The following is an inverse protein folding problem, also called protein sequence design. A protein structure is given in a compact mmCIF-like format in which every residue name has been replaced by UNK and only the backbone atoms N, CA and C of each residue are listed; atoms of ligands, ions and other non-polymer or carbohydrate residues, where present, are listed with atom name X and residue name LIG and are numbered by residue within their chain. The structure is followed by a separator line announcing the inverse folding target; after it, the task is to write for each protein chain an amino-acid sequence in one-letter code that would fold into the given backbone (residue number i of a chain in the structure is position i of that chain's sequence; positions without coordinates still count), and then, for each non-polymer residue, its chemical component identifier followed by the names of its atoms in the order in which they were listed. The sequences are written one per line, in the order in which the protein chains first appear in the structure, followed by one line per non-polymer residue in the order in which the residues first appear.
data_IF_347677438354
#
_entry.id   IF_347677438354
#
_cell.length_a   1.000
_cell.length_b   1.000
_cell.length_c   1.000
_cell.angle_alpha   90.00
_cell.angle_beta   90.00
_cell.angle_gamma   90.00
#
_symmetry.space_group_name_H-M   'P 1'
#
loop_
_entity.id
_entity.type
_entity.pdbx_description
1 polymer ?
#
# COMPACT_ATOMS: atom_id res chain seq x y z
N UNK A 1 -8.85 -21.41 -16.87
CA UNK A 1 -9.76 -20.04 -16.67
C UNK A 1 -8.93 -19.47 -15.15
N UNK A 2 -8.15 -18.14 -15.70
CA UNK A 2 -7.95 -17.50 -13.95
C UNK A 2 -9.31 -17.39 -13.14
N UNK A 3 -9.42 -17.45 -12.08
CA UNK A 3 -10.49 -17.62 -11.13
C UNK A 3 -9.97 -15.98 -10.29
N UNK A 4 -10.48 -15.08 -10.01
CA UNK A 4 -10.16 -13.76 -9.47
C UNK A 4 -10.18 -14.24 -8.08
N UNK A 5 -9.65 -14.05 -7.04
CA UNK A 5 -9.90 -14.05 -5.53
C UNK A 5 -11.12 -14.20 -5.25
N UNK A 6 -11.80 -15.54 -4.20
CA UNK A 6 -12.65 -15.41 -4.09
C UNK A 6 -13.65 -14.08 -3.74
N UNK A 7 -14.73 -13.33 -3.80
CA UNK A 7 -16.02 -12.16 -3.43
C UNK A 7 -15.78 -12.30 -1.66
N UNK A 8 -15.64 -13.53 -0.91
CA UNK A 8 -15.71 -12.81 0.26
C UNK A 8 -14.07 -12.97 0.60
N UNK A 9 -12.82 -13.19 0.18
CA UNK A 9 -11.75 -13.06 0.84
C UNK A 9 -11.01 -11.62 0.50
N UNK A 10 -11.84 -10.89 -0.82
CA UNK A 10 -11.57 -9.65 -0.98
C UNK A 10 -12.45 -8.72 -0.11
N UNK A 11 -13.74 -9.36 0.15
CA UNK A 11 -14.49 -8.64 1.54
C UNK A 11 -13.97 -8.81 3.14
N UNK A 12 -13.03 -9.69 3.24
CA UNK A 12 -12.69 -9.71 4.40
C UNK A 12 -10.81 -8.97 4.84
N UNK A 13 -10.28 -9.01 3.76
CA UNK A 13 -9.15 -7.75 3.83
C UNK A 13 -8.51 -7.08 4.36
N UNK A 14 -9.36 -5.95 4.48
CA UNK A 14 -9.42 -5.04 4.90
C UNK A 14 -9.27 -5.07 6.50
N UNK A 15 -10.61 -5.69 6.40
CA UNK A 15 -11.55 -6.45 8.26
C UNK A 15 -10.31 -7.26 8.39
N UNK A 16 -9.62 -7.79 8.10
CA UNK A 16 -8.24 -8.36 8.65
C UNK A 16 -6.95 -7.36 8.70
N UNK A 17 -7.38 -6.33 8.45
CA UNK A 17 -5.71 -5.72 7.88
C UNK A 17 -6.31 -4.57 9.27
N UNK A 18 -7.27 -4.47 9.55
CA UNK A 18 -7.94 -3.50 11.01
C UNK A 18 -7.62 -4.09 12.09
N UNK A 19 -7.68 -5.61 12.42
CA UNK A 19 -7.58 -6.66 14.02
C UNK A 19 -5.91 -6.55 14.21
N UNK A 20 -4.92 -5.43 13.19
CA UNK A 20 -3.91 -5.52 13.41
C UNK A 20 -2.91 -4.36 14.21
N UNK A 21 -2.14 -4.20 14.95
CA UNK A 21 -1.13 -3.36 14.32
C UNK A 21 0.21 -3.70 13.87
N UNK A 22 0.74 -2.61 12.55
CA UNK A 22 1.69 -3.44 11.53
C UNK A 22 3.14 -2.76 12.38
N UNK A 23 4.33 -3.31 12.51
CA UNK A 23 5.58 -2.83 12.81
C UNK A 23 5.83 -2.44 11.25
N UNK A 24 6.22 -0.99 10.67
CA UNK A 24 6.70 -0.63 9.49
C UNK A 24 7.76 -0.65 9.38
N UNK A 25 8.87 -1.24 8.77
CA UNK A 25 9.88 -1.09 7.90
C UNK A 25 9.82 -0.64 6.38
N UNK A 26 10.47 0.93 6.15
CA UNK A 26 10.20 1.74 4.89
C UNK A 26 11.74 2.17 4.31
N UNK A 27 12.22 1.14 3.04
CA UNK A 27 13.13 2.10 2.46
C UNK A 27 12.58 2.90 1.56
N UNK A 28 13.33 4.04 1.52
CA UNK A 28 13.85 5.06 0.36
C UNK A 28 14.64 5.09 -0.26
N UNK A 29 14.10 5.18 -1.84
CA UNK A 29 15.22 5.35 -2.60
C UNK A 29 15.04 6.63 -3.70
N UNK A 30 15.81 7.81 -3.69
CA UNK A 30 15.59 9.02 -4.66
C UNK A 30 16.82 9.26 -5.39
N UNK A 31 16.27 9.49 -6.60
CA UNK A 31 17.17 9.70 -7.60
C UNK A 31 17.97 11.15 -7.19
N UNK A 32 16.83 11.84 -7.06
CA UNK A 32 17.46 12.92 -5.69
C UNK A 32 18.44 12.80 -4.46
N UNK A 33 20.18 13.35 -4.20
CA UNK A 33 20.50 12.86 -3.43
C UNK A 33 20.29 13.75 -2.06
N UNK A 34 19.60 14.82 -2.47
CA UNK A 34 18.93 15.81 -1.36
C UNK A 34 17.87 15.09 -0.81
N UNK A 35 16.80 14.51 -1.12
CA UNK A 35 15.51 13.66 -0.66
C UNK A 35 16.26 12.55 0.27
N UNK A 36 15.68 12.31 1.38
CA UNK A 36 15.71 11.37 2.04
C UNK A 36 15.78 10.09 1.42
N UNK A 37 17.07 8.90 1.89
CA UNK A 37 17.40 8.05 1.45
C UNK A 37 16.82 6.94 2.98
N UNK A 38 17.02 5.89 2.53
CA UNK A 38 17.65 4.93 3.71
C UNK A 38 16.43 4.25 3.88
N UNK A 39 16.33 3.68 5.84
CA UNK A 39 16.03 2.93 6.59
C UNK A 39 14.83 3.51 6.96
N UNK A 40 13.63 3.81 7.60
CA UNK A 40 12.77 4.49 8.70
C UNK A 40 11.98 2.79 8.93
N UNK A 41 11.92 2.77 10.09
CA UNK A 41 10.86 2.59 11.24
C UNK A 41 9.45 3.17 11.99
N UNK A 42 8.61 2.76 12.06
CA UNK A 42 6.91 2.77 12.43
C UNK A 42 6.31 1.88 12.22
N UNK A 43 5.50 2.23 12.66
CA UNK A 43 3.87 2.00 12.59
C UNK A 43 2.75 1.73 11.60
N UNK A 44 1.64 1.15 11.43
CA UNK A 44 0.81 1.52 10.84
C UNK A 44 -0.72 1.01 11.33
N UNK A 45 -1.67 1.37 11.12
CA UNK A 45 -3.12 0.90 11.88
C UNK A 45 -3.92 1.45 10.87
N UNK A 46 -5.23 0.67 11.23
CA UNK A 46 -6.40 0.73 10.23
C UNK A 46 -7.55 1.10 11.22
N UNK A 47 -8.22 1.94 11.46
CA UNK A 47 -9.28 2.52 11.85
C UNK A 47 -10.73 2.77 10.95
N UNK A 48 -11.90 1.70 11.35
CA UNK A 48 -13.14 1.86 10.96
C UNK A 48 -13.78 3.49 11.50
N UNK A 49 -14.47 4.32 10.01
CA UNK A 49 -14.77 5.52 9.91
C UNK A 49 -16.41 5.09 10.08
N UNK A 50 -16.56 6.09 10.95
CA UNK A 50 -18.20 6.47 10.87
C UNK A 50 -18.88 6.47 9.45
N UNK A 51 -20.04 6.09 8.67
CA UNK A 51 -20.33 6.39 7.90
C UNK A 51 -20.55 7.90 7.42
N UNK A 52 -20.04 8.73 6.45
CA UNK A 52 -20.61 10.06 6.23
C UNK A 52 -21.08 10.30 4.99
N UNK A 53 -21.55 11.52 5.03
CA UNK A 53 -22.72 11.79 3.90
C UNK A 53 -22.10 11.50 2.30
N UNK A 54 -20.68 11.26 1.87
CA UNK A 54 -20.41 10.26 0.84
C UNK A 54 -19.93 9.32 0.84
N UNK A 55 -20.51 8.46 1.46
CA UNK A 55 -20.19 7.09 1.03
C UNK A 55 -21.91 6.37 1.01
N UNK A 56 -21.87 5.66 0.43
CA UNK A 56 -23.03 5.28 0.29
C UNK A 56 -23.15 3.98 0.82
N UNK A 57 -24.21 3.46 1.60
CA UNK A 57 -24.92 2.69 2.77
C UNK A 57 -24.22 1.49 2.38
N UNK A 58 -23.59 0.87 1.42
CA UNK A 58 -22.69 -0.46 1.12
C UNK A 58 -21.48 -0.22 1.43
N UNK A 59 -20.97 1.11 1.25
CA UNK A 59 -19.40 1.36 1.58
C UNK A 59 -18.88 1.45 2.92
N UNK A 60 -17.71 0.97 3.26
CA UNK A 60 -17.32 0.74 4.35
C UNK A 60 -15.72 1.91 4.57
N UNK A 61 -15.35 2.61 5.34
CA UNK A 61 -14.54 2.93 5.06
C UNK A 61 -13.43 2.97 6.19
N UNK A 62 -11.91 2.82 6.00
CA UNK A 62 -11.20 2.29 7.28
C UNK A 62 -10.03 3.73 7.04
N UNK A 63 -9.65 4.31 8.18
CA UNK A 63 -8.38 5.39 8.17
C UNK A 63 -7.73 4.35 8.10
N UNK A 64 -6.59 4.29 7.14
CA UNK A 64 -5.32 3.81 7.17
C UNK A 64 -4.14 5.10 7.77
N UNK A 65 -3.36 4.81 9.32
CA UNK A 65 -2.48 5.82 8.87
C UNK A 65 -1.43 4.92 9.43
N UNK A 66 0.07 5.64 8.94
CA UNK A 66 1.20 5.23 9.12
C UNK A 66 2.01 6.26 9.93
N UNK A 67 2.69 5.91 11.08
CA UNK A 67 3.72 6.66 12.01
C UNK A 67 4.88 6.43 12.31
N UNK A 68 5.86 7.24 12.30
CA UNK A 68 7.30 6.76 13.06
C UNK A 68 8.44 7.71 13.07
N UNK A 69 9.17 7.59 13.43
CA UNK A 69 10.17 8.95 13.89
C UNK A 69 11.74 9.03 12.82
N UNK A 70 12.54 9.61 12.46
CA UNK A 70 13.24 10.11 11.50
C UNK A 70 14.40 9.32 12.51
N UNK A 71 15.51 8.21 12.69
CA UNK A 71 16.03 7.69 12.96
C UNK A 71 17.49 9.05 13.34
N UNK A 72 18.32 8.78 14.29
CA UNK A 72 19.26 9.55 14.69
C UNK A 72 20.43 9.69 13.37
N UNK A 73 20.81 8.42 12.95
CA UNK A 73 21.63 7.75 12.41
C UNK A 73 21.75 8.16 10.54
N UNK A 74 20.78 8.22 10.54
CA UNK A 74 20.31 8.48 9.51
C UNK A 74 20.27 9.97 8.96
N UNK A 75 21.99 10.32 8.36
CA UNK A 75 22.81 10.66 7.94
C UNK A 75 22.14 11.27 6.39
N UNK A 76 20.88 12.19 6.34
CA UNK A 76 20.53 12.57 4.59
C UNK A 76 19.95 13.80 4.96
N UNK A 77 20.92 15.08 4.91
CA UNK A 77 20.09 16.25 4.93
C UNK A 77 18.88 17.06 5.50
N UNK A 78 18.28 17.97 5.58
CA UNK A 78 17.92 19.04 6.04
C UNK A 78 16.92 18.50 7.15
N UNK A 79 16.85 17.46 7.36
CA UNK A 79 15.44 17.20 8.20
C UNK A 79 16.28 17.20 10.02
N UNK A 80 15.52 17.43 11.22
CA UNK A 80 16.21 17.04 12.00
C UNK A 80 16.01 15.63 12.72
N UNK A 81 16.87 15.17 13.37
CA UNK A 81 16.69 13.66 14.24
C UNK A 81 15.65 14.20 15.43
N UNK A 82 14.57 12.89 15.30
CA UNK A 82 13.46 12.32 16.34
C UNK A 82 12.27 13.62 15.45
N UNK A 83 12.43 13.98 14.20
CA UNK A 83 11.37 14.59 13.61
C UNK A 83 10.11 13.37 13.51
N UNK A 84 8.85 13.54 13.78
CA UNK A 84 7.78 12.46 13.69
C UNK A 84 7.54 12.45 12.31
N UNK A 85 6.90 11.67 11.57
CA UNK A 85 6.40 11.37 10.07
C UNK A 85 5.38 10.89 10.49
N UNK A 86 4.34 11.15 9.12
CA UNK A 86 2.97 10.61 9.40
C UNK A 86 2.69 10.34 8.06
N UNK A 87 1.73 9.25 7.86
CA UNK A 87 0.87 8.80 6.31
C UNK A 87 0.01 9.04 6.36
N UNK A 88 -1.42 9.36 6.18
CA UNK A 88 -2.42 8.96 5.85
C UNK A 88 -3.22 8.69 4.83
N UNK A 89 -4.78 7.75 4.52
CA UNK A 89 -5.61 7.67 3.35
C UNK A 89 -6.81 7.12 4.14
N UNK A 90 -7.72 7.16 3.32
CA UNK A 90 -8.87 6.54 3.67
C UNK A 90 -8.77 5.06 2.63
N UNK A 91 -9.10 3.86 3.17
CA UNK A 91 -9.11 2.87 2.32
C UNK A 91 -10.73 2.77 2.22
N UNK A 92 -11.49 2.41 1.54
CA UNK A 92 -12.85 2.03 1.04
C UNK A 92 -13.06 0.78 0.21
N UNK A 93 -14.11 0.15 0.74
CA UNK A 93 -14.44 -1.38 0.39
C UNK A 93 -16.35 -1.24 0.23
N UNK A 94 -15.97 -1.16 -0.97
CA UNK A 94 -17.88 -1.39 -1.48
C UNK A 94 -17.99 -2.78 -1.19
N UNK A 95 -19.07 -3.25 -0.35
CA UNK A 95 -19.48 -4.26 0.22
C UNK A 95 -20.02 -5.32 -0.53
N UNK A 96 -20.92 -4.56 -2.04
CA UNK A 96 -21.41 -5.41 -2.95
C UNK A 96 -20.58 -6.09 -3.83
N UNK A 97 -19.64 -5.41 -4.24
CA UNK A 97 -18.53 -5.65 -5.28
C UNK A 97 -16.82 -6.30 -4.83
N UNK A 98 -17.11 -6.00 -3.57
CA UNK A 98 -15.56 -6.23 -2.80
C UNK A 98 -14.39 -5.42 -3.56
N UNK A 99 -14.72 -4.55 -3.95
CA UNK A 99 -13.65 -3.40 -4.82
C UNK A 99 -12.86 -2.58 -3.31
N UNK A 100 -11.77 -2.67 -3.87
CA UNK A 100 -11.28 -1.45 -2.53
C UNK A 100 -10.83 -0.40 -3.24
N UNK A 101 -10.78 0.67 -3.03
CA UNK A 101 -10.36 1.96 -3.30
C UNK A 101 -9.26 2.80 -2.50
N UNK A 102 -8.30 3.39 -2.84
CA UNK A 102 -7.73 4.61 -1.95
C UNK A 102 -7.54 5.52 -1.83
N UNK A 103 -8.00 6.81 -1.34
CA UNK A 103 -8.65 8.77 -1.40
C UNK A 103 -7.52 9.09 -0.31
N UNK A 104 -6.81 10.34 -0.90
CA UNK A 104 -6.26 11.28 -0.01
C UNK A 104 -7.35 11.77 0.67
N UNK A 105 -6.46 12.29 1.98
CA UNK A 105 -7.06 12.48 3.32
C UNK A 105 -7.14 13.81 3.31
N UNK A 106 -8.75 14.58 3.23
CA UNK A 106 -8.77 15.98 3.67
C UNK A 106 -7.55 16.84 4.19
N UNK A 107 -6.77 17.97 3.93
CA UNK A 107 -6.17 18.85 4.93
C UNK A 107 -6.93 19.48 5.61
N UNK A 108 -7.79 19.67 6.67
CA UNK A 108 -9.18 20.59 7.27
C UNK A 108 -8.67 19.98 8.38
N UNK A 109 -9.36 20.97 9.30
CA UNK A 109 -9.64 21.07 11.06
C UNK A 109 -10.89 20.13 10.80
N UNK A 110 -11.07 18.94 11.98
CA UNK A 110 -12.24 18.63 11.54
C UNK A 110 -11.60 17.08 11.67
N UNK A 111 -12.69 15.94 11.52
CA UNK A 111 -13.05 14.82 11.13
C UNK A 111 -11.64 14.26 9.93
N UNK A 112 -11.23 12.98 10.11
CA UNK A 112 -10.72 12.30 8.72
C UNK A 112 -11.43 12.24 7.57
N UNK A 113 -11.44 12.99 7.05
CA UNK A 113 -12.46 13.06 5.65
C UNK A 113 -11.84 12.74 4.56
N UNK A 114 -12.26 11.60 3.43
CA UNK A 114 -11.98 11.18 1.90
C UNK A 114 -12.31 13.12 0.90
N UNK A 115 -10.89 13.06 0.60
CA UNK A 115 -10.52 14.45 -0.41
C UNK A 115 -11.26 13.99 -1.90
N UNK A 116 -10.45 13.63 -2.61
CA UNK A 116 -10.35 12.83 -3.87
C UNK A 116 -9.43 11.55 -3.94
N UNK A 117 -9.89 10.44 -5.09
CA UNK A 117 -9.34 9.14 -5.26
C UNK A 117 -8.11 9.15 -5.64
N UNK A 118 -7.52 8.62 -5.03
CA UNK A 118 -5.73 8.23 -5.59
C UNK A 118 -5.79 7.12 -6.65
N UNK A 119 -6.41 6.02 -6.01
CA UNK A 119 -6.35 4.48 -6.96
C UNK A 119 -7.23 3.65 -6.90
N UNK A 120 -7.73 3.04 -7.60
CA UNK A 120 -8.29 1.44 -7.29
C UNK A 120 -7.58 0.41 -7.46
N UNK A 121 -7.83 -0.83 -6.29
CA UNK A 121 -7.18 -1.47 -6.18
C UNK A 121 -7.33 -2.32 -7.74
N UNK A 122 -6.46 -2.88 -8.74
CA UNK A 122 -6.82 -4.03 -9.51
C UNK A 122 -5.88 -5.10 -9.26
N UNK A 123 -7.02 -5.83 -8.86
CA UNK A 123 -5.91 -7.63 -7.86
C UNK A 123 -5.95 -8.86 -9.12
N UNK A 124 -4.57 -8.85 -8.93
CA UNK A 124 -3.91 -9.79 -9.82
C UNK A 124 -4.70 -11.71 -9.64
N UNK A 125 -4.89 -11.98 -11.15
CA UNK A 125 -5.91 -13.24 -11.27
C UNK A 125 -4.30 -14.24 -11.42
N UNK A 126 -4.05 -14.34 -10.21
CA UNK A 126 -3.23 -15.99 -9.98
C UNK A 126 -2.75 -16.45 -10.86
N UNK A 127 -2.11 -15.62 -12.29
CA UNK A 127 -1.57 -16.15 -13.81
C UNK A 127 -0.44 -15.68 -14.49
N UNK A 128 -0.19 -13.96 -13.60
CA UNK A 128 0.52 -13.40 -13.93
C UNK A 128 2.18 -13.14 -13.12
N UNK A 129 1.96 -14.28 -12.77
CA UNK A 129 3.91 -14.71 -12.16
C UNK A 129 3.89 -15.64 -13.26
N UNK A 130 5.18 -14.97 -13.63
CA UNK A 130 6.54 -15.04 -14.50
C UNK A 130 6.06 -14.38 -16.10
N UNK A 131 6.85 -13.53 -16.28
CA UNK A 131 8.32 -13.45 -17.38
C UNK A 131 8.71 -12.43 -17.46
N UNK A 132 9.95 -11.77 -16.68
CA UNK A 132 10.59 -10.48 -17.78
C UNK A 132 11.17 -11.31 -18.52
N UNK A 133 10.77 -10.75 -19.93
CA UNK A 133 12.09 -10.45 -20.99
C UNK A 133 11.66 -9.22 -21.77
N UNK A 134 12.78 -8.57 -21.56
CA UNK A 134 13.03 -7.74 -22.14
C UNK A 134 13.69 -8.20 -23.63
N UNK A 135 13.08 -6.45 -24.35
CA UNK A 135 14.03 -6.33 -25.69
C UNK A 135 13.17 -4.97 -25.91
N UNK A 136 14.71 -4.04 -26.15
CA UNK A 136 13.93 -2.75 -26.23
C UNK A 136 13.20 -2.17 -27.78
N UNK A 137 12.46 -1.08 -27.96
CA UNK A 137 12.40 -0.21 -28.25
C UNK A 137 12.04 1.28 -27.80
N UNK A 138 12.47 2.10 -28.28
CA UNK A 138 12.14 3.48 -27.91
C UNK A 138 11.03 4.15 -27.94
N UNK A 139 10.02 4.18 -27.22
CA UNK A 139 8.59 4.92 -27.26
C UNK A 139 8.02 5.11 -25.96
N UNK A 140 8.19 5.96 -25.19
CA UNK A 140 7.55 6.36 -23.61
C UNK A 140 6.18 5.13 -23.57
N UNK A 141 6.84 4.50 -22.44
CA UNK A 141 5.98 3.17 -21.73
C UNK A 141 4.76 3.82 -20.80
N UNK A 142 3.16 3.69 -21.18
CA UNK A 142 2.11 3.55 -20.37
C UNK A 142 2.00 2.35 -19.70
N UNK A 143 2.99 1.44 -19.91
CA UNK A 143 2.83 0.07 -19.40
C UNK A 143 3.62 -0.13 -18.52
N UNK A 144 4.96 0.32 -17.79
CA UNK A 144 5.95 0.18 -16.85
C UNK A 144 4.86 -0.63 -15.04
N UNK A 145 5.08 -2.18 -15.55
CA UNK A 145 4.30 -2.86 -14.39
C UNK A 145 5.32 -2.64 -13.29
N UNK A 146 4.79 -2.13 -12.23
CA UNK A 146 5.74 -2.11 -11.14
C UNK A 146 5.35 -3.29 -10.10
N UNK A 147 6.38 -4.72 -9.54
CA UNK A 147 6.13 -5.88 -8.88
C UNK A 147 6.08 -5.45 -7.89
N UNK A 148 5.01 -6.36 -6.67
CA UNK A 148 4.95 -5.85 -5.69
C UNK A 148 6.19 -6.47 -4.98
N UNK A 149 6.74 -6.30 -4.05
CA UNK A 149 7.66 -6.62 -2.71
C UNK A 149 7.03 -8.02 -1.97
N UNK A 150 7.81 -9.35 -2.04
CA UNK A 150 7.53 -10.05 -1.06
C UNK A 150 7.28 -10.04 0.33
N UNK A 151 5.82 -10.16 0.54
CA UNK A 151 5.70 -9.88 2.23
C UNK A 151 6.37 -11.06 3.00
N UNK A 152 6.85 -10.15 4.28
CA UNK A 152 7.50 -10.69 5.54
C UNK A 152 7.26 -12.23 5.17
N UNK A 153 8.27 -13.29 5.30
CA UNK A 153 7.95 -14.62 6.18
C UNK A 153 7.21 -14.33 7.35
N UNK A 154 6.31 -15.70 7.29
CA UNK A 154 5.93 -15.63 9.22
C UNK A 154 6.39 -17.13 9.26
N UNK A 155 6.60 -17.47 10.51
CA UNK A 155 6.98 -18.91 11.20
C UNK A 155 5.68 -19.35 11.58
N UNK A 156 4.96 -19.91 10.81
CA UNK A 156 3.61 -20.33 11.04
C UNK A 156 3.87 -21.91 10.52
N UNK A 157 3.90 -23.05 11.79
CA UNK A 157 4.01 -24.45 11.94
C UNK A 157 2.66 -25.23 11.52
N UNK A 158 2.32 -24.58 10.78
CA UNK A 158 1.39 -26.16 10.09
C UNK A 158 0.86 -25.63 8.97
N UNK A 159 0.69 -24.41 8.08
CA UNK A 159 -0.13 -24.07 6.87
C UNK A 159 0.55 -23.38 6.19
N UNK A 160 0.17 -24.07 4.18
CA UNK A 160 1.14 -22.90 3.45
C UNK A 160 -0.02 -21.49 3.07
N UNK A 161 0.54 -20.41 3.25
CA UNK A 161 0.06 -19.35 2.80
C UNK A 161 -0.13 -18.86 1.78
N UNK A 162 -0.51 -18.50 1.12
CA UNK A 162 -0.62 -17.62 -0.42
C UNK A 162 -0.82 -16.00 -0.56
N UNK A 163 -0.03 -15.55 -1.65
CA UNK A 163 -0.16 -13.95 -1.34
C UNK A 163 -1.08 -13.45 -2.44
N UNK A 164 -1.40 -12.81 -2.19
CA UNK A 164 -2.58 -11.59 -2.84
C UNK A 164 -2.15 -10.34 -3.38
N UNK A 165 -1.83 -9.98 -4.60
CA UNK A 165 -1.38 -9.01 -5.22
C UNK A 165 -2.44 -8.54 -5.86
N UNK A 166 -2.39 -7.08 -5.31
CA UNK A 166 -3.05 -5.89 -6.02
C UNK A 166 -1.93 -4.61 -6.33
N UNK A 167 -2.59 -3.65 -7.49
CA UNK A 167 -1.65 -2.57 -8.02
C UNK A 167 -2.92 -1.52 -8.26
N UNK A 168 -2.47 -0.33 -7.93
CA UNK A 168 -3.03 0.99 -8.54
C UNK A 168 -2.26 2.22 -9.09
N UNK A 169 -2.36 2.79 -10.20
CA UNK A 169 -1.51 3.85 -10.69
C UNK A 169 -2.82 4.77 -10.45
N UNK A 170 -1.92 6.34 -10.33
CA UNK A 170 -2.66 7.86 -10.32
C UNK A 170 -1.64 9.21 -11.04
N UNK A 171 -2.02 9.61 -11.81
CA UNK A 171 -1.07 10.99 -12.98
C UNK A 171 -1.81 11.87 -11.63
N UNK A 172 -0.48 12.56 -10.91
CA UNK A 172 -0.89 13.39 -10.21
C UNK A 172 0.22 14.64 -10.84
N UNK A 173 -0.90 15.49 -11.86
CA UNK A 173 -0.26 16.29 -12.29
C UNK A 173 0.83 16.07 -13.70
N UNK A 174 2.16 15.94 -12.98
CA UNK A 174 2.98 15.76 -14.09
C UNK A 174 3.88 14.40 -13.05
N UNK A 175 3.39 13.89 -12.57
CA UNK A 175 4.17 12.72 -11.92
C UNK A 175 3.48 11.72 -12.00
N UNK A 176 3.49 10.30 -12.53
CA UNK A 176 3.41 9.05 -12.23
C UNK A 176 3.19 8.27 -10.73
N UNK A 177 2.44 8.34 -10.41
CA UNK A 177 1.74 6.95 -8.95
C UNK A 177 2.13 6.12 -9.36
N UNK A 178 3.13 5.18 -9.25
CA UNK A 178 2.75 3.41 -9.75
C UNK A 178 2.60 2.72 -8.07
N UNK A 179 1.79 1.98 -7.81
CA UNK A 179 1.46 1.12 -6.60
C UNK A 179 1.05 -0.09 -6.40
N UNK A 180 2.17 -0.94 -6.26
CA UNK A 180 1.83 -2.41 -5.91
C UNK A 180 1.94 -2.66 -4.56
N UNK A 181 0.63 -3.39 -4.06
CA UNK A 181 0.81 -4.65 -2.60
C UNK A 181 0.49 -5.95 -3.08
N UNK A 182 1.32 -6.99 -2.10
CA UNK A 182 1.17 -7.79 -2.05
C UNK A 182 0.82 -8.45 -0.25
N UNK A 183 -0.43 -9.24 -0.35
CA UNK A 183 -0.88 -9.47 1.11
C UNK A 183 -0.86 -11.09 1.34
N UNK A 184 0.32 -11.45 2.19
CA UNK A 184 0.33 -12.49 2.83
C UNK A 184 -0.85 -13.35 3.36
N UNK A 185 -1.74 -14.37 3.34
CA UNK A 185 -2.65 -14.70 3.75
C UNK A 185 -2.89 -16.16 4.08
N UNK A 186 -3.33 -16.71 4.87
CA UNK A 186 -4.10 -17.88 5.65
C UNK A 186 -4.94 -18.19 4.60
N UNK A 187 -5.18 -18.99 3.47
CA UNK A 187 -5.62 -19.26 2.37
C UNK A 187 -7.39 -19.86 2.95
N UNK A 188 -7.85 -20.41 4.10
CA UNK A 188 -9.05 -21.05 4.21
C UNK A 188 -9.93 -19.38 5.16
N UNK A 189 -9.03 -18.90 6.08
CA UNK A 189 -9.36 -17.88 6.45
C UNK A 189 -9.49 -16.60 5.43
N UNK A 190 -8.46 -16.30 5.15
CA UNK A 190 -8.36 -14.55 4.12
C UNK A 190 -7.42 -13.98 5.64
N UNK A 191 -7.08 -14.50 6.29
CA UNK A 191 -6.28 -13.93 7.64
C UNK A 191 -5.15 -13.12 6.83
N UNK A 192 -5.16 -11.88 7.01
CA UNK A 192 -3.88 -11.42 6.30
C UNK A 192 -2.28 -11.52 7.61
N UNK A 193 -1.33 -12.08 7.24
CA UNK A 193 -0.35 -12.73 8.63
C UNK A 193 0.57 -11.28 7.90
N UNK A 194 1.14 -10.93 6.84
CA UNK A 194 2.02 -9.53 6.27
C UNK A 194 1.73 -9.30 5.53
N UNK A 195 2.66 -7.80 5.15
CA UNK A 195 1.73 -7.41 3.74
C UNK A 195 2.92 -6.82 3.68
N UNK A 196 3.28 -5.76 2.45
CA UNK A 196 3.87 -5.23 1.62
C UNK A 196 3.46 -4.21 0.66
N UNK A 197 4.14 -2.97 0.37
CA UNK A 197 3.90 -2.00 -0.47
C UNK A 197 4.81 -1.65 -1.09
N UNK A 198 5.01 -1.45 -2.63
CA UNK A 198 5.77 -0.45 -3.46
C UNK A 198 5.11 1.16 -3.67
N UNK A 199 5.45 2.09 -3.85
CA UNK A 199 5.47 3.00 -4.01
C UNK A 199 6.37 3.70 -5.65
N UNK A 200 5.87 3.69 -6.66
CA UNK A 200 7.55 4.13 -7.82
C UNK A 200 6.76 5.81 -8.26
N UNK A 201 7.07 6.84 -8.06
CA UNK A 201 7.35 8.33 -8.42
C UNK A 201 7.99 8.16 -9.23
N UNK A 202 7.60 8.30 -10.75
CA UNK A 202 8.68 8.40 -11.78
C UNK A 202 7.53 10.35 -12.47
N UNK A 203 8.75 11.44 -12.43
CA UNK A 203 8.36 12.47 -13.20
C UNK A 203 9.39 13.34 -13.68
N UNK A 204 8.66 14.66 -14.31
CA UNK A 204 9.72 15.01 -15.02
C UNK A 204 11.22 15.77 -14.03
N UNK A 205 11.19 15.55 -12.47
CA UNK A 205 11.69 16.15 -11.76
C UNK A 205 11.68 15.37 -10.36
N UNK A 206 11.26 13.73 -10.29
CA UNK A 206 10.69 13.12 -9.77
C UNK A 206 11.51 12.02 -9.60
N UNK A 207 11.72 10.90 -9.24
CA UNK A 207 12.24 9.67 -9.46
C UNK A 207 12.33 9.01 -7.91
N UNK A 208 11.51 8.52 -7.07
CA UNK A 208 11.48 7.87 -6.20
C UNK A 208 10.67 6.60 -6.01
N UNK A 209 11.37 5.74 -5.37
CA UNK A 209 11.04 4.17 -5.25
C UNK A 209 11.51 3.88 -3.57
N UNK A 210 9.77 3.60 -3.21
CA UNK A 210 9.46 3.63 -1.41
C UNK A 210 8.93 2.27 -1.27
N UNK A 211 9.65 1.34 -0.51
CA UNK A 211 9.20 -0.04 -0.47
C UNK A 211 8.84 -0.09 1.27
N UNK A 212 7.86 -0.61 1.51
CA UNK A 212 7.24 -0.87 3.05
C UNK A 212 6.61 -2.18 3.41
N UNK A 213 7.12 -2.78 4.42
CA UNK A 213 7.25 -4.11 4.92
C UNK A 213 6.23 -3.84 6.23
N UNK A 214 5.17 -4.55 6.28
CA UNK A 214 4.26 -4.48 7.49
C UNK A 214 4.59 -6.00 8.23
N UNK A 215 4.73 -6.14 8.84
CA UNK A 215 4.74 -7.15 10.31
C UNK A 215 3.80 -6.85 11.48
N UNK A 216 2.77 -8.15 11.71
CA UNK A 216 2.32 -7.97 13.00
C UNK A 216 3.18 -7.52 14.00
N UNK A 217 2.72 -6.46 14.72
CA UNK A 217 3.37 -5.87 15.70
C UNK A 217 3.32 -7.25 17.10
N UNK A 218 4.18 -7.75 17.85
CA UNK A 218 4.46 -8.75 18.30
C UNK A 218 3.95 -8.23 19.87
#
# INVERSE_FOLDING_TARGET
MPTMPSRQLLSTLITSLSNTRWALTRTLRSENPLDLNGELRGTATFTAQPPTTTTTTTDRDWLYCEEGEIPSNVGTGALPPGLRWTKKYIWRQDSDSGRVSVWFVKVAPGPEEADYLFHNFDFESGSDSLVGSGSGSAQKDPGEFIAPPVPPAVSTSANETTVLNARGNHLCINDMYRTAYAFRIEPDTGEVLSWASRHVVRGPKKGQDIVNRYEKEA
#
